data_IF_086457188849
#
_entry.id   IF_086457188849
#
_cell.length_a   1.000
_cell.length_b   1.000
_cell.length_c   1.000
_cell.angle_alpha   90.00
_cell.angle_beta   90.00
_cell.angle_gamma   90.00
#
_symmetry.space_group_name_H-M   'P 1'
#
loop_
_entity.id
_entity.type
_entity.pdbx_description
1 polymer ?
#
# COMPACT_ATOMS: atom_id res chain seq x y z
N UNK A 1 -21.68 -57.99 60.20
CA UNK A 1 -22.94 -57.17 60.17
C UNK A 1 -22.05 -55.65 59.52
N UNK A 2 -22.69 -54.84 58.46
CA UNK A 2 -23.53 -55.27 57.66
C UNK A 2 -23.33 -53.29 56.49
N UNK A 3 -23.16 -54.31 55.55
CA UNK A 3 -22.86 -53.17 54.28
C UNK A 3 -23.93 -52.73 54.12
N UNK A 4 -24.09 -50.57 54.05
CA UNK A 4 -25.81 -50.63 53.83
C UNK A 4 -25.91 -50.65 52.58
N UNK A 5 -26.87 -51.12 52.02
CA UNK A 5 -27.43 -51.91 50.45
C UNK A 5 -28.43 -50.27 50.34
N UNK A 6 -27.84 -49.82 48.72
CA UNK A 6 -29.42 -50.15 47.92
C UNK A 6 -29.45 -48.65 47.38
N UNK A 7 -28.95 -48.63 46.28
CA UNK A 7 -29.21 -47.07 45.35
C UNK A 7 -30.77 -48.21 44.64
N UNK A 8 -31.79 -46.85 45.06
CA UNK A 8 -33.12 -47.20 44.16
C UNK A 8 -32.99 -46.56 42.64
N UNK A 9 -33.73 -47.40 41.54
CA UNK A 9 -33.79 -47.03 40.42
C UNK A 9 -35.21 -46.94 40.27
N UNK A 10 -35.32 -45.65 39.86
CA UNK A 10 -36.70 -45.14 39.62
C UNK A 10 -36.96 -44.49 38.41
N UNK A 11 -37.21 -44.67 37.15
CA UNK A 11 -37.40 -44.19 36.16
C UNK A 11 -38.73 -43.05 36.55
N UNK A 12 -38.79 -41.96 36.09
CA UNK A 12 -40.02 -41.23 36.64
C UNK A 12 -40.60 -41.46 34.87
N UNK A 13 -41.95 -41.32 35.16
CA UNK A 13 -43.17 -41.87 34.85
C UNK A 13 -43.74 -40.57 33.33
N UNK A 14 -44.16 -41.02 32.53
CA UNK A 14 -43.68 -41.30 31.29
C UNK A 14 -45.17 -40.04 30.51
N UNK A 15 -45.64 -39.36 31.99
CA UNK A 15 -46.41 -38.18 32.09
C UNK A 15 -46.16 -36.82 32.30
N UNK A 16 -46.16 -35.85 31.73
CA UNK A 16 -45.91 -34.53 32.51
C UNK A 16 -45.20 -34.01 31.30
N UNK A 17 -46.18 -33.46 30.35
CA UNK A 17 -45.73 -32.84 29.40
C UNK A 17 -46.41 -31.46 29.82
N UNK A 18 -45.80 -30.36 30.66
CA UNK A 18 -46.39 -29.10 30.53
C UNK A 18 -45.01 -28.07 31.73
N UNK A 19 -45.28 -27.07 30.68
CA UNK A 19 -44.21 -25.93 30.91
C UNK A 19 -43.19 -26.64 30.84
N UNK A 20 -42.38 -26.09 30.08
CA UNK A 20 -40.81 -25.95 29.59
C UNK A 20 -40.88 -24.29 29.23
N UNK A 21 -40.54 -23.41 30.23
CA UNK A 21 -40.24 -22.11 29.79
C UNK A 21 -39.03 -21.85 29.48
N UNK A 22 -39.33 -20.76 28.28
CA UNK A 22 -38.67 -20.41 27.23
C UNK A 22 -36.85 -19.70 27.87
N UNK A 23 -36.03 -20.79 28.36
CA UNK A 23 -34.86 -20.48 29.62
C UNK A 23 -33.68 -20.63 28.28
N UNK A 24 -33.94 -21.12 27.14
CA UNK A 24 -32.58 -21.51 26.26
C UNK A 24 -32.78 -20.92 25.20
N UNK A 25 -34.02 -19.96 24.53
CA UNK A 25 -34.00 -18.69 23.44
C UNK A 25 -32.68 -17.25 23.47
N UNK A 26 -33.23 -17.07 24.61
CA UNK A 26 -32.65 -15.79 25.32
C UNK A 26 -31.28 -15.63 25.25
N UNK A 27 -30.15 -16.45 25.53
CA UNK A 27 -28.74 -16.67 26.02
C UNK A 27 -28.18 -17.08 24.48
N UNK A 28 -28.80 -17.49 23.06
CA UNK A 28 -28.12 -17.52 21.88
C UNK A 28 -28.30 -16.19 21.10
N UNK A 29 -29.31 -15.67 21.29
CA UNK A 29 -29.46 -14.15 20.74
C UNK A 29 -28.78 -13.15 21.11
N UNK A 30 -28.40 -13.30 22.62
CA UNK A 30 -27.35 -12.31 23.36
C UNK A 30 -25.82 -12.67 23.32
N UNK A 31 -25.50 -14.07 23.01
CA UNK A 31 -24.31 -14.29 22.27
C UNK A 31 -24.02 -14.02 21.06
N UNK A 32 -24.91 -14.43 20.17
CA UNK A 32 -24.92 -13.93 18.56
C UNK A 32 -24.75 -12.61 18.40
N UNK A 33 -25.65 -11.12 19.08
CA UNK A 33 -25.51 -9.85 19.28
C UNK A 33 -24.48 -9.66 20.02
N UNK A 34 -24.06 -10.18 20.87
CA UNK A 34 -22.61 -10.33 21.29
C UNK A 34 -21.53 -9.87 20.66
N UNK A 35 -21.44 -11.07 19.78
CA UNK A 35 -20.49 -11.65 18.78
C UNK A 35 -20.51 -10.86 17.27
N UNK A 36 -21.70 -10.29 17.31
CA UNK A 36 -21.89 -9.76 16.35
C UNK A 36 -21.60 -8.00 16.67
N UNK A 37 -21.82 -7.86 17.43
CA UNK A 37 -21.06 -6.50 18.36
C UNK A 37 -19.91 -6.64 18.34
N UNK A 38 -18.80 -7.29 18.79
CA UNK A 38 -17.64 -7.58 18.52
C UNK A 38 -16.91 -7.67 17.59
N UNK A 39 -17.74 -8.10 15.97
CA UNK A 39 -17.24 -7.99 14.71
C UNK A 39 -17.74 -6.39 14.28
N UNK A 40 -18.53 -6.05 14.70
CA UNK A 40 -18.89 -4.37 14.25
C UNK A 40 -18.39 -3.94 15.06
N UNK A 41 -17.31 -4.08 16.26
CA UNK A 41 -16.11 -2.62 16.59
C UNK A 41 -14.62 -3.31 16.33
N UNK A 42 -14.21 -4.09 15.64
CA UNK A 42 -13.15 -4.13 14.64
C UNK A 42 -13.11 -3.20 13.21
N UNK A 43 -11.60 -2.42 13.50
CA UNK A 43 -11.73 -1.56 12.53
C UNK A 43 -11.94 -2.38 11.07
N UNK A 44 -12.92 -1.87 10.70
CA UNK A 44 -14.04 -2.22 9.48
C UNK A 44 -13.44 -1.61 7.79
N UNK A 45 -12.67 -0.83 7.93
CA UNK A 45 -11.72 0.29 7.06
C UNK A 45 -10.56 -0.26 7.45
N UNK A 46 -9.56 -0.26 6.41
CA UNK A 46 -7.82 -0.16 6.09
C UNK A 46 -7.11 1.05 7.13
N UNK A 47 -8.10 2.05 7.29
CA UNK A 47 -7.39 3.37 7.59
C UNK A 47 -8.12 3.23 9.00
N UNK A 48 -8.84 2.94 9.39
CA UNK A 48 -9.46 2.95 10.77
C UNK A 48 -7.97 1.85 11.84
N UNK A 49 -8.16 0.99 10.70
CA UNK A 49 -6.85 -0.09 11.65
C UNK A 49 -5.58 0.53 11.79
N UNK A 50 -5.20 1.17 10.72
CA UNK A 50 -3.81 2.40 10.33
C UNK A 50 -3.67 3.45 11.77
N UNK A 51 -5.30 3.94 11.61
CA UNK A 51 -5.39 5.39 12.66
C UNK A 51 -4.81 4.54 13.87
N UNK A 52 -5.61 3.65 14.75
CA UNK A 52 -5.74 2.70 15.72
C UNK A 52 -4.20 2.61 16.03
N UNK A 53 -3.55 2.00 14.91
CA UNK A 53 -2.39 1.39 15.45
C UNK A 53 -1.37 2.29 15.24
N UNK A 54 -1.52 3.33 14.40
CA UNK A 54 -0.45 4.81 14.28
C UNK A 54 -0.41 5.54 16.12
N UNK A 55 -1.77 5.25 16.50
CA UNK A 55 -2.27 6.17 17.96
C UNK A 55 -1.78 5.50 19.11
N UNK A 56 -1.42 4.55 18.64
CA UNK A 56 -0.31 3.68 19.63
C UNK A 56 0.41 4.23 20.43
N UNK A 57 1.54 4.61 21.46
CA UNK A 57 2.48 5.30 21.72
C UNK A 57 3.49 4.48 21.36
N UNK A 58 4.57 5.05 21.41
CA UNK A 58 5.84 4.72 21.02
C UNK A 58 6.69 3.57 21.93
N UNK A 59 6.59 2.58 22.20
CA UNK A 59 6.71 2.28 23.62
C UNK A 59 8.10 1.11 22.90
N UNK A 60 9.44 1.46 24.10
CA UNK A 60 10.95 0.60 23.58
C UNK A 60 10.09 -1.30 23.85
N UNK A 61 10.03 -1.80 23.04
CA UNK A 61 9.40 -3.46 23.75
C UNK A 61 10.89 -4.02 24.08
N UNK A 62 11.10 -4.54 24.92
CA UNK A 62 12.05 -5.60 25.09
C UNK A 62 12.08 -6.87 23.79
N UNK A 63 12.84 -7.24 23.26
CA UNK A 63 13.56 -7.72 22.03
C UNK A 63 12.71 -8.86 22.00
N UNK A 64 11.38 -8.67 21.33
CA UNK A 64 10.25 -9.90 21.30
C UNK A 64 10.32 -10.36 19.69
N UNK A 65 10.64 -11.77 19.72
CA UNK A 65 10.51 -12.33 18.11
C UNK A 65 9.13 -11.86 17.61
N UNK A 66 9.57 -11.46 16.76
CA UNK A 66 8.16 -11.29 15.84
C UNK A 66 7.74 -12.03 15.33
N UNK A 67 6.30 -12.46 15.67
CA UNK A 67 5.82 -13.48 14.71
C UNK A 67 4.59 -13.17 13.67
N UNK A 68 4.57 -14.11 12.78
CA UNK A 68 3.90 -13.75 11.28
C UNK A 68 2.39 -13.95 11.40
N UNK A 69 1.97 -13.05 12.64
CA UNK A 69 0.41 -12.98 13.39
C UNK A 69 -0.06 -12.33 12.06
N UNK A 70 -1.30 -12.90 11.77
CA UNK A 70 -1.94 -11.85 10.53
C UNK A 70 -2.32 -10.81 10.67
N UNK A 71 -2.43 -9.92 11.90
CA UNK A 71 -2.20 -8.33 12.28
C UNK A 71 -1.58 -8.26 11.73
N UNK A 72 0.12 -8.76 11.75
CA UNK A 72 1.36 -8.22 11.99
C UNK A 72 1.27 -8.40 10.26
N UNK A 73 1.26 -9.12 9.66
CA UNK A 73 1.42 -9.09 8.22
C UNK A 73 0.06 -8.08 7.24
N UNK A 74 -0.83 -7.74 8.20
CA UNK A 74 -1.66 -6.78 7.66
C UNK A 74 -1.34 -5.26 7.69
N UNK A 75 -0.70 -5.15 8.90
CA UNK A 75 -0.09 -3.91 9.18
C UNK A 75 1.09 -3.72 8.26
N UNK A 76 1.91 -4.25 8.07
CA UNK A 76 2.99 -4.31 6.94
C UNK A 76 2.98 -4.07 5.75
N UNK A 77 1.55 -4.80 5.45
CA UNK A 77 0.97 -4.81 3.88
C UNK A 77 -0.39 -3.48 3.72
N UNK A 78 -0.66 -2.66 4.55
CA UNK A 78 -1.05 -1.54 4.97
C UNK A 78 -0.28 0.25 4.57
N UNK A 79 0.70 -0.59 5.40
CA UNK A 79 1.95 0.45 5.39
C UNK A 79 2.81 0.43 4.53
N UNK A 80 3.35 -0.37 3.78
CA UNK A 80 3.65 -0.88 2.38
C UNK A 80 2.90 -0.18 1.36
N UNK A 81 1.30 -0.03 1.24
CA UNK A 81 0.60 0.68 0.62
C UNK A 81 1.05 2.15 0.68
N UNK A 82 1.29 3.09 1.46
CA UNK A 82 1.79 3.98 2.26
C UNK A 82 3.08 4.33 1.38
N UNK A 83 4.11 3.18 1.24
CA UNK A 83 5.33 3.55 -0.04
C UNK A 83 6.27 3.90 1.62
N UNK A 84 5.80 3.33 2.86
CA UNK A 84 6.70 3.19 4.16
C UNK A 84 7.77 2.06 4.13
N UNK A 85 8.91 3.03 4.42
CA UNK A 85 9.88 2.13 4.61
C UNK A 85 10.71 1.24 5.30
N UNK A 86 10.97 0.25 5.00
CA UNK A 86 11.37 -1.20 6.34
C UNK A 86 11.38 -0.32 7.44
N UNK A 87 12.09 0.71 7.61
CA UNK A 87 12.72 1.49 9.05
C UNK A 87 11.77 2.12 9.63
N UNK A 88 10.94 2.70 9.01
CA UNK A 88 9.62 3.35 9.62
C UNK A 88 8.51 1.90 9.74
N UNK A 89 8.34 0.81 8.83
CA UNK A 89 7.97 0.10 9.75
C UNK A 89 8.10 -0.69 10.98
N UNK A 90 9.26 -0.60 10.91
CA UNK A 90 10.15 -1.47 12.11
C UNK A 90 9.89 -0.19 13.50
N UNK A 91 9.71 0.99 13.09
CA UNK A 91 9.27 2.00 14.39
C UNK A 91 8.33 1.44 14.59
N UNK A 92 6.68 1.26 13.98
CA UNK A 92 5.42 1.06 14.08
C UNK A 92 5.37 0.04 14.83
N UNK A 93 6.42 -1.28 14.77
CA UNK A 93 6.24 -2.39 15.30
C UNK A 93 7.02 -2.40 16.55
N UNK A 94 7.82 -1.32 16.94
CA UNK A 94 8.54 -1.69 18.05
C UNK A 94 9.64 -2.14 17.99
N UNK A 95 10.43 -2.43 16.94
CA UNK A 95 11.32 -3.16 16.55
C UNK A 95 12.40 -2.72 16.09
N UNK A 96 13.95 -3.05 16.10
CA UNK A 96 15.04 -2.96 15.79
C UNK A 96 14.51 -2.88 13.52
N UNK A 97 15.21 -2.04 13.02
CA UNK A 97 15.61 -2.60 11.64
C UNK A 97 15.97 -3.50 11.04
N UNK A 98 17.15 -3.71 11.66
CA UNK A 98 17.87 -4.92 11.38
C UNK A 98 17.13 -6.76 12.21
N UNK A 99 16.17 -6.72 13.45
CA UNK A 99 15.06 -7.61 13.85
C UNK A 99 13.85 -7.32 12.48
N UNK A 100 13.50 -6.64 11.89
CA UNK A 100 12.39 -6.51 10.83
C UNK A 100 13.09 -7.26 9.75
N UNK A 101 14.24 -6.67 8.84
CA UNK A 101 14.73 -7.37 7.95
C UNK A 101 14.93 -9.16 8.19
N UNK A 102 15.90 -9.39 9.13
CA UNK A 102 15.88 -11.05 9.87
C UNK A 102 14.28 -11.48 9.70
N UNK A 103 13.20 -10.68 10.33
CA UNK A 103 12.05 -11.38 10.54
C UNK A 103 11.36 -11.73 8.84
N UNK A 104 11.55 -10.99 8.04
CA UNK A 104 11.22 -11.00 6.44
C UNK A 104 12.24 -12.34 5.96
N UNK A 105 13.20 -11.98 6.16
CA UNK A 105 14.17 -13.27 5.73
C UNK A 105 13.67 -14.89 6.01
N UNK A 106 13.10 -14.51 7.39
CA UNK A 106 12.65 -16.18 8.39
C UNK A 106 11.31 -16.28 7.74
N UNK A 107 10.41 -15.18 7.81
CA UNK A 107 9.16 -15.20 6.79
C UNK A 107 8.75 -15.14 5.22
N UNK A 108 8.76 -15.88 4.40
CA UNK A 108 8.44 -15.32 3.21
C UNK A 108 6.80 -14.67 3.09
N UNK A 109 6.00 -14.91 3.40
CA UNK A 109 4.76 -14.29 3.76
C UNK A 109 4.96 -13.32 3.81
N UNK A 110 5.98 -12.36 5.04
CA UNK A 110 5.82 -11.16 5.22
C UNK A 110 7.04 -10.57 4.45
N UNK A 111 7.68 -10.52 3.39
CA UNK A 111 8.00 -10.32 2.53
C UNK A 111 7.19 -10.11 1.21
N UNK A 112 5.93 -11.07 1.08
CA UNK A 112 5.52 -11.54 -0.20
C UNK A 112 4.59 -9.74 -0.39
N UNK A 113 3.89 -10.10 1.32
CA UNK A 113 2.80 -8.79 1.61
C UNK A 113 3.64 -7.45 1.62
N UNK A 114 5.01 -7.24 1.80
CA UNK A 114 5.60 -6.02 1.80
C UNK A 114 5.50 -5.85 0.33
N UNK A 115 6.01 -6.59 -0.83
CA UNK A 115 6.47 -6.69 -1.99
C UNK A 115 5.45 -6.37 -2.74
N UNK A 116 3.96 -6.66 -2.44
CA UNK A 116 3.05 -6.77 -2.95
C UNK A 116 1.97 -5.40 -2.92
N UNK A 117 2.21 -5.23 -1.10
CA UNK A 117 2.02 -3.70 -1.13
C UNK A 117 2.46 -2.36 -1.65
N UNK A 118 3.95 -2.60 -1.90
CA UNK A 118 4.63 -1.36 -2.66
C UNK A 118 3.92 -1.48 -4.28
N UNK A 119 3.75 -3.03 -4.98
CA UNK A 119 2.77 -2.39 -6.35
C UNK A 119 1.86 -1.90 -6.17
N UNK A 120 1.02 -2.62 -5.09
CA UNK A 120 -0.02 -1.81 -5.50
C UNK A 120 -0.21 -0.17 -5.16
N UNK A 121 0.79 0.19 -4.40
CA UNK A 121 1.28 2.11 -3.89
C UNK A 121 1.22 2.10 -5.34
N UNK A 122 2.56 1.90 -5.80
CA UNK A 122 2.69 2.29 -7.08
C UNK A 122 1.53 2.21 -8.31
N UNK A 123 0.43 1.58 -8.46
CA UNK A 123 -0.74 1.68 -9.19
C UNK A 123 -1.10 2.45 -8.94
N UNK A 124 -1.48 2.42 -7.85
CA UNK A 124 -2.49 3.59 -6.90
C UNK A 124 -1.88 5.18 -7.25
N UNK A 125 -0.53 5.29 -7.15
CA UNK A 125 0.18 6.19 -7.58
C UNK A 125 -0.23 6.66 -9.10
N UNK A 126 0.16 5.85 -9.71
CA UNK A 126 0.00 5.80 -11.62
C UNK A 126 -1.47 6.53 -11.68
N UNK A 127 -2.59 6.01 -11.00
CA UNK A 127 -4.01 6.13 -11.35
C UNK A 127 -3.98 7.39 -10.89
N UNK A 128 -3.55 7.88 -9.57
CA UNK A 128 -3.86 9.23 -9.47
C UNK A 128 -3.20 10.19 -10.20
N UNK A 129 -1.82 10.28 -10.95
CA UNK A 129 -1.03 10.53 -11.40
C UNK A 129 -1.53 10.95 -13.14
N UNK A 130 -2.21 9.63 -13.34
CA UNK A 130 -3.18 10.13 -14.68
C UNK A 130 -4.32 10.99 -14.60
N UNK A 131 -5.23 10.72 -13.51
CA UNK A 131 -6.48 11.42 -13.60
C UNK A 131 -5.67 13.25 -13.15
N UNK A 132 -4.49 13.43 -12.55
CA UNK A 132 -4.22 14.63 -11.98
C UNK A 132 -3.65 15.51 -13.76
N UNK A 133 -3.30 14.44 -14.59
CA UNK A 133 -3.21 14.85 -15.89
C UNK A 133 -4.27 15.22 -16.93
N UNK A 134 -5.05 14.90 -16.31
CA UNK A 134 -6.71 15.40 -16.65
C UNK A 134 -6.85 16.78 -16.30
N UNK A 135 -6.37 17.35 -15.64
CA UNK A 135 -6.80 19.09 -14.67
C UNK A 135 -5.24 19.64 -15.08
N UNK A 136 -4.55 19.26 -15.04
CA UNK A 136 -3.27 19.44 -15.12
C UNK A 136 -2.05 19.72 -16.26
N UNK A 137 -2.10 20.42 -17.53
CA UNK A 137 -1.51 20.52 -18.90
C UNK A 137 -0.33 19.77 -18.60
N UNK A 138 0.75 20.32 -17.91
CA UNK A 138 1.69 20.54 -17.73
C UNK A 138 2.19 19.01 -17.56
N UNK A 139 1.51 18.24 -16.41
CA UNK A 139 1.56 16.69 -16.05
C UNK A 139 1.29 15.91 -17.11
N UNK A 140 0.21 16.35 -18.68
CA UNK A 140 -0.08 15.92 -19.62
C UNK A 140 1.17 15.54 -20.60
N UNK A 141 1.28 17.00 -20.57
CA UNK A 141 2.68 17.08 -21.35
C UNK A 141 3.98 16.16 -21.40
N UNK A 142 4.16 16.14 -20.05
CA UNK A 142 5.19 15.13 -19.49
C UNK A 142 5.30 13.99 -19.33
N UNK A 143 3.91 13.27 -19.44
CA UNK A 143 3.25 11.89 -19.71
C UNK A 143 3.29 12.08 -21.27
N UNK A 144 2.78 12.74 -22.08
CA UNK A 144 3.17 12.45 -23.80
C UNK A 144 4.45 12.61 -23.73
N UNK A 145 5.48 13.17 -23.33
CA UNK A 145 6.45 12.89 -23.93
C UNK A 145 7.63 11.38 -23.32
N UNK A 146 6.93 10.71 -22.19
CA UNK A 146 8.04 10.34 -21.62
C UNK A 146 7.49 8.52 -22.10
N UNK A 147 5.67 8.59 -22.58
CA UNK A 147 5.34 7.62 -22.35
C UNK A 147 5.16 7.14 -23.99
N UNK A 148 4.08 8.30 -24.72
CA UNK A 148 4.03 8.52 -26.40
C UNK A 148 5.31 8.84 -26.97
N UNK A 149 6.11 9.48 -26.75
CA UNK A 149 7.33 9.87 -27.92
C UNK A 149 7.20 11.00 -28.00
N UNK A 150 6.25 11.72 -27.97
CA UNK A 150 6.00 13.02 -27.95
C UNK A 150 7.31 13.80 -27.77
N UNK A 151 7.92 14.75 -29.09
CA UNK A 151 9.26 15.20 -28.89
C UNK A 151 8.69 17.01 -28.83
N UNK A 152 9.14 18.01 -28.40
CA UNK A 152 9.23 19.14 -28.42
C UNK A 152 9.97 19.52 -30.26
N UNK A 153 9.43 19.83 -30.71
CA UNK A 153 10.21 20.39 -32.07
C UNK A 153 10.53 22.09 -31.85
N UNK A 154 11.82 22.64 -32.20
CA UNK A 154 12.44 23.97 -31.70
C UNK A 154 12.57 24.43 -33.64
N UNK A 155 11.22 25.09 -33.48
CA UNK A 155 11.67 25.79 -35.43
C UNK A 155 12.28 26.84 -34.14
N UNK A 156 13.44 27.22 -34.98
CA UNK A 156 14.53 28.50 -34.91
C UNK A 156 14.20 29.28 -35.89
N UNK A 157 13.15 30.97 -35.69
CA UNK A 157 13.10 31.24 -36.85
C UNK A 157 14.12 32.66 -36.66
N UNK A 158 15.18 32.78 -37.25
CA UNK A 158 15.85 33.83 -37.71
C UNK A 158 15.64 34.76 -38.37
N UNK A 159 15.31 35.95 -37.35
CA UNK A 159 14.80 37.34 -38.31
C UNK A 159 16.08 38.32 -37.86
N UNK A 160 16.05 38.70 -39.88
CA UNK A 160 17.20 39.56 -40.51
C UNK A 160 16.29 40.46 -40.48
N UNK A 161 17.08 41.43 -40.16
CA UNK A 161 16.33 43.10 -40.17
C UNK A 161 17.32 44.05 -41.24
N UNK A 162 17.98 43.58 -41.72
CA UNK A 162 18.83 43.77 -42.89
C UNK A 162 17.83 43.23 -44.33
N UNK A 163 17.83 44.27 -45.49
CA UNK A 163 17.79 43.33 -46.65
C UNK A 163 18.15 42.79 -47.33
N UNK A 164 17.96 41.25 -47.68
CA UNK A 164 18.91 40.65 -48.38
C UNK A 164 20.00 40.58 -49.43
N UNK A 165 19.75 42.03 -49.99
CA UNK A 165 20.51 42.28 -51.34
C UNK A 165 21.79 43.47 -51.02
N UNK A 166 21.97 43.47 -49.81
CA UNK A 166 22.76 44.62 -48.59
C UNK A 166 24.08 43.65 -48.25
N UNK A 167 23.54 42.24 -47.66
CA UNK A 167 24.27 40.79 -47.20
C UNK A 167 25.51 40.83 -48.16
N UNK A 168 26.56 40.85 -47.73
CA UNK A 168 27.88 39.93 -48.48
C UNK A 168 27.47 38.52 -48.73
N UNK A 169 27.97 37.98 -49.56
CA UNK A 169 27.59 36.39 -49.56
C UNK A 169 28.15 35.36 -48.40
N UNK A 170 29.11 36.17 -47.87
CA UNK A 170 30.01 35.55 -46.84
C UNK A 170 29.17 35.60 -45.64
N UNK A 171 28.64 36.62 -45.67
CA UNK A 171 27.73 37.13 -44.22
C UNK A 171 26.37 36.54 -44.34
N UNK A 172 25.86 36.24 -45.68
CA UNK A 172 24.54 34.95 -46.12
C UNK A 172 25.21 33.75 -45.46
N UNK A 173 26.59 33.35 -45.71
CA UNK A 173 26.91 32.08 -45.16
C UNK A 173 27.23 31.62 -43.62
N UNK A 174 27.50 32.49 -43.46
CA UNK A 174 27.86 33.02 -41.79
C UNK A 174 26.30 32.31 -40.99
N UNK A 175 25.17 33.65 -41.59
CA UNK A 175 23.76 33.61 -41.00
C UNK A 175 23.59 31.86 -41.35
N UNK A 176 23.81 31.23 -42.52
CA UNK A 176 23.01 30.00 -42.57
C UNK A 176 23.63 28.53 -41.64
N UNK A 177 25.43 28.79 -41.45
CA UNK A 177 25.86 28.18 -40.95
C UNK A 177 25.84 28.05 -39.39
N UNK A 178 24.95 29.51 -38.66
CA UNK A 178 25.21 29.65 -37.57
C UNK A 178 23.33 28.45 -36.87
N UNK A 179 22.62 28.12 -37.99
CA UNK A 179 21.66 27.37 -37.54
C UNK A 179 21.92 25.71 -37.85
N UNK A 180 23.19 25.19 -38.32
CA UNK A 180 23.50 23.73 -38.45
C UNK A 180 23.74 23.45 -37.06
N UNK A 181 23.36 22.27 -36.61
CA UNK A 181 23.19 21.43 -34.81
C UNK A 181 25.01 21.14 -35.45
N UNK A 182 25.69 21.31 -34.71
CA UNK A 182 27.11 20.49 -34.62
C UNK A 182 27.12 19.54 -34.46
N UNK A 183 27.87 18.23 -34.74
CA UNK A 183 27.38 16.76 -34.77
C UNK A 183 27.89 16.49 -33.41
N UNK A 184 26.55 15.88 -32.96
CA UNK A 184 26.66 15.28 -31.33
C UNK A 184 28.04 14.24 -31.40
N UNK A 185 29.28 14.18 -31.13
CA UNK A 185 29.57 13.15 -30.89
C UNK A 185 28.87 12.06 -30.05
N UNK A 186 28.73 11.03 -30.55
CA UNK A 186 28.20 10.09 -29.63
C UNK A 186 29.64 9.18 -29.41
N UNK A 187 30.33 9.21 -28.58
CA UNK A 187 30.88 8.58 -27.43
C UNK A 187 30.52 7.27 -27.91
N UNK A 188 31.30 5.92 -28.45
CA UNK A 188 30.64 4.89 -28.57
C UNK A 188 30.35 3.84 -27.25
N UNK A 189 29.79 3.95 -26.87
CA UNK A 189 29.45 2.80 -25.88
C UNK A 189 30.00 1.27 -26.27
N UNK A 190 31.24 0.42 -25.73
CA UNK A 190 31.74 0.01 -26.23
C UNK A 190 32.37 -0.54 -25.03
N UNK A 191 32.12 -1.69 -24.35
CA UNK A 191 32.01 -2.59 -22.97
C UNK A 191 30.76 -2.76 -22.38
#
# INVERSE_FOLDING_TARGET
MTRPTGRPRGRPRKDAEAEVEDVGKLKWKDVHAAREAEDDAKPQTSEDFLTEALSKPVRYRPPFKLDPDDQTLRLIGELAKLFATQAEIAGVLGVSRGTFIDFMNRHEEARLVFDNGIQHAKISLRRKQLALADKNAPAGIFLGKNYLGQKDEHHTTTTVNTPAAELSEAELYEIAMRDSPKPVKVKGAMQ
#
